data_IF_648299691814
#
_entry.id   IF_648299691814
#
_cell.length_a   1.000
_cell.length_b   1.000
_cell.length_c   1.000
_cell.angle_alpha   90.00
_cell.angle_beta   90.00
_cell.angle_gamma   90.00
#
_symmetry.space_group_name_H-M   'P 1'
#
loop_
_entity.id
_entity.type
_entity.pdbx_description
1 polymer ?
#
# COMPACT_ATOMS: atom_id res chain seq x y z
N UNK A 1 -15.05 30.83 11.55
CA UNK A 1 -15.16 29.32 10.64
C UNK A 1 -16.11 29.38 9.64
N UNK A 2 -17.63 29.02 10.01
CA UNK A 2 -18.46 28.56 9.03
C UNK A 2 -18.61 30.05 8.08
N UNK A 3 -19.16 31.15 8.88
CA UNK A 3 -19.78 32.04 7.98
C UNK A 3 -18.32 32.59 6.89
N UNK A 4 -17.18 32.83 7.31
CA UNK A 4 -15.98 33.49 6.62
C UNK A 4 -15.94 31.91 5.64
N UNK A 5 -15.74 30.56 5.87
CA UNK A 5 -15.78 29.83 4.75
C UNK A 5 -16.58 29.86 3.53
N UNK A 6 -18.11 30.32 4.17
CA UNK A 6 -19.14 29.83 2.81
C UNK A 6 -18.92 31.68 2.50
N UNK A 7 -18.38 32.53 3.10
CA UNK A 7 -18.06 33.34 2.07
C UNK A 7 -16.89 33.23 1.22
N UNK A 8 -15.66 32.67 0.70
CA UNK A 8 -15.28 32.28 0.38
C UNK A 8 -15.57 30.85 -1.02
N UNK A 9 -16.38 30.21 -0.18
CA UNK A 9 -16.99 29.52 -1.29
C UNK A 9 -18.02 29.87 -2.15
N UNK A 10 -19.09 31.08 -1.74
CA UNK A 10 -19.47 32.02 -3.00
C UNK A 10 -18.93 32.18 -3.41
N UNK A 11 -17.91 33.11 -3.63
CA UNK A 11 -16.47 33.85 -4.63
C UNK A 11 -15.57 32.86 -5.81
N UNK A 12 -16.12 31.36 -4.98
CA UNK A 12 -14.88 30.15 -5.58
C UNK A 12 -15.44 30.30 -6.77
N UNK A 13 -13.76 29.69 -7.77
CA UNK A 13 -13.87 29.49 -9.20
C UNK A 13 -13.88 28.30 -8.81
N UNK A 14 -14.82 27.52 -9.19
CA UNK A 14 -14.93 25.86 -9.18
C UNK A 14 -13.63 24.99 -10.38
N UNK A 15 -13.94 25.98 -11.21
CA UNK A 15 -13.13 25.36 -13.02
C UNK A 15 -11.39 25.23 -12.46
N UNK A 16 -11.52 26.55 -11.48
CA UNK A 16 -9.72 26.74 -11.05
C UNK A 16 -9.04 25.65 -10.06
N UNK A 17 -10.15 25.47 -9.33
CA UNK A 17 -10.21 24.01 -8.11
C UNK A 17 -9.96 23.01 -8.81
N UNK A 18 -10.85 22.62 -9.99
CA UNK A 18 -10.86 21.63 -10.68
C UNK A 18 -9.44 21.30 -11.14
N UNK A 19 -8.83 22.38 -11.86
CA UNK A 19 -7.56 21.94 -12.55
C UNK A 19 -6.58 21.79 -11.46
N UNK A 20 -6.71 22.89 -10.11
CA UNK A 20 -5.26 22.52 -9.17
C UNK A 20 -5.97 20.96 -8.64
N UNK A 21 -7.21 20.49 -8.19
CA UNK A 21 -7.22 19.12 -7.96
C UNK A 21 -6.51 17.79 -9.09
N UNK A 22 -7.07 18.33 -10.21
CA UNK A 22 -5.77 17.25 -11.09
C UNK A 22 -5.17 17.23 -11.71
N UNK A 23 -4.34 18.36 -11.09
CA UNK A 23 -3.07 18.63 -11.25
C UNK A 23 -2.01 17.40 -10.41
N UNK A 24 -2.71 18.01 -8.92
CA UNK A 24 -1.72 17.07 -8.04
C UNK A 24 -2.54 15.83 -7.65
N UNK A 25 -2.96 15.17 -8.34
CA UNK A 25 -3.44 13.76 -7.88
C UNK A 25 -3.72 12.85 -9.26
N UNK A 26 -4.08 11.45 -9.31
CA UNK A 26 -4.51 10.85 -10.28
C UNK A 26 -5.73 11.28 -10.80
N UNK A 27 -5.93 11.14 -12.16
CA UNK A 27 -7.40 11.29 -12.65
C UNK A 27 -8.20 11.08 -12.12
N UNK A 28 -8.45 9.76 -12.19
CA UNK A 28 -9.81 9.04 -11.28
C UNK A 28 -9.91 9.29 -9.82
N UNK A 29 -8.92 9.58 -8.80
CA UNK A 29 -9.23 10.21 -7.48
C UNK A 29 -9.32 11.96 -7.46
N UNK A 30 -8.65 12.39 -8.45
CA UNK A 30 -9.28 13.65 -8.65
C UNK A 30 -10.68 14.12 -8.91
N UNK A 31 -11.15 13.66 -10.07
CA UNK A 31 -12.25 13.91 -10.49
C UNK A 31 -13.67 13.33 -9.06
N UNK A 32 -13.03 11.87 -8.53
CA UNK A 32 -13.57 11.64 -6.93
C UNK A 32 -14.14 12.86 -5.97
N UNK A 33 -12.94 13.23 -5.82
CA UNK A 33 -12.30 14.39 -4.67
C UNK A 33 -12.96 15.64 -5.16
N UNK A 34 -13.01 16.03 -6.20
CA UNK A 34 -13.79 17.48 -6.85
C UNK A 34 -15.39 16.95 -7.43
N UNK A 35 -15.87 15.89 -7.19
CA UNK A 35 -17.03 15.98 -7.22
C UNK A 35 -18.28 15.48 -5.64
N UNK A 36 -16.81 14.86 -4.62
CA UNK A 36 -16.93 15.02 -3.69
C UNK A 36 -16.83 16.44 -2.61
N UNK A 37 -16.54 17.13 -3.23
CA UNK A 37 -16.02 18.66 -2.61
C UNK A 37 -17.35 19.80 -2.86
N UNK A 38 -17.53 19.37 -4.40
CA UNK A 38 -18.55 20.31 -5.53
C UNK A 38 -19.94 19.93 -4.43
N UNK A 39 -20.48 18.56 -4.14
CA UNK A 39 -21.39 18.20 -3.91
C UNK A 39 -22.08 18.53 -2.34
N UNK A 40 -20.86 18.31 -1.75
CA UNK A 40 -21.06 18.19 -0.26
C UNK A 40 -20.14 19.63 0.79
N UNK A 41 -19.90 20.35 0.24
CA UNK A 41 -19.02 21.73 0.34
C UNK A 41 -20.05 22.28 1.70
N UNK A 42 -21.06 22.56 1.86
CA UNK A 42 -21.78 23.04 2.76
C UNK A 42 -22.03 21.89 4.14
N UNK A 43 -21.33 21.32 4.13
CA UNK A 43 -21.28 20.14 4.91
C UNK A 43 -19.64 20.41 5.93
N UNK A 44 -19.16 21.34 5.24
CA UNK A 44 -17.47 21.73 5.71
C UNK A 44 -18.25 22.82 7.16
N UNK A 45 -17.83 22.72 8.40
CA UNK A 45 -18.16 23.38 9.77
C UNK A 45 -19.48 23.19 10.08
N UNK A 46 -19.85 22.31 9.44
CA UNK A 46 -21.35 21.75 10.01
C UNK A 46 -21.90 20.42 10.69
N UNK A 47 -22.45 21.04 11.53
CA UNK A 47 -23.44 20.00 12.50
C UNK A 47 -23.94 18.29 11.79
N UNK A 48 -24.80 18.77 10.69
CA UNK A 48 -24.98 17.84 9.43
C UNK A 48 -23.62 16.77 9.41
N UNK A 49 -22.53 17.16 9.73
CA UNK A 49 -21.72 15.95 8.72
C UNK A 49 -20.79 14.97 9.97
N UNK A 50 -21.46 15.71 11.64
CA UNK A 50 -21.28 15.38 12.47
C UNK A 50 -22.23 14.17 12.73
N UNK A 51 -23.41 14.45 12.66
CA UNK A 51 -24.67 13.20 12.92
C UNK A 51 -24.23 12.15 11.57
N UNK A 52 -23.60 12.69 10.70
CA UNK A 52 -23.73 11.82 9.54
C UNK A 52 -23.22 10.42 10.48
N UNK A 53 -23.64 8.70 10.03
CA UNK A 53 -22.92 7.83 10.14
C UNK A 53 -21.46 7.80 9.97
N UNK A 54 -20.87 6.53 10.66
CA UNK A 54 -19.28 6.37 10.16
C UNK A 54 -19.24 5.44 9.14
N UNK A 55 -19.32 5.98 8.09
CA UNK A 55 -19.41 5.09 7.01
C UNK A 55 -18.37 5.86 5.80
N UNK A 56 -18.27 4.79 4.56
CA UNK A 56 -17.14 5.43 3.58
C UNK A 56 -17.49 6.66 2.67
N UNK A 57 -18.39 6.83 2.78
CA UNK A 57 -18.88 8.49 2.26
C UNK A 57 -19.11 9.45 2.76
N UNK A 58 -18.94 9.24 4.18
CA UNK A 58 -18.57 10.31 5.41
C UNK A 58 -17.10 10.12 5.25
N UNK A 59 -15.91 9.38 5.24
CA UNK A 59 -14.52 9.50 5.37
C UNK A 59 -14.21 10.27 3.56
N UNK A 60 -15.09 9.80 2.07
CA UNK A 60 -14.82 10.71 1.52
C UNK A 60 -15.30 12.10 1.64
N UNK A 61 -16.25 12.10 2.05
CA UNK A 61 -16.74 13.79 2.66
C UNK A 61 -15.53 14.60 3.03
N UNK A 62 -15.29 14.03 4.11
CA UNK A 62 -14.14 14.67 5.06
C UNK A 62 -13.17 14.62 4.22
N UNK A 63 -12.72 13.45 3.59
CA UNK A 63 -11.55 13.89 2.37
C UNK A 63 -11.34 15.40 1.55
N UNK A 64 -12.42 14.88 1.18
CA UNK A 64 -12.96 16.19 -0.08
C UNK A 64 -13.06 17.96 0.95
N UNK A 65 -13.52 17.83 1.93
CA UNK A 65 -13.92 19.18 2.67
C UNK A 65 -12.36 19.41 3.07
N UNK A 66 -11.32 18.75 3.47
CA UNK A 66 -9.92 18.74 3.79
C UNK A 66 -9.00 19.40 2.56
N UNK A 67 -9.41 18.52 1.46
CA UNK A 67 -8.61 19.28 0.21
C UNK A 67 -9.43 20.70 -0.12
N UNK A 68 -10.60 20.88 -0.37
CA UNK A 68 -11.22 21.84 -0.31
C UNK A 68 -10.38 23.42 0.34
N UNK A 69 -10.85 22.68 1.33
CA UNK A 69 -10.20 24.18 2.76
C UNK A 69 -8.73 24.24 2.47
N UNK A 70 -7.79 23.07 2.38
CA UNK A 70 -6.31 23.18 2.16
C UNK A 70 -6.43 24.31 0.26
N UNK A 71 -6.50 24.23 -0.17
CA UNK A 71 -7.31 24.90 -1.83
C UNK A 71 -7.39 26.78 -1.15
N UNK A 72 -8.28 26.60 -0.52
CA UNK A 72 -8.60 28.24 -0.42
C UNK A 72 -7.49 28.41 0.85
N UNK A 73 -6.77 27.70 1.42
CA UNK A 73 -5.74 28.25 2.43
C UNK A 73 -4.72 28.66 1.14
N UNK A 74 -3.90 28.01 0.11
CA UNK A 74 -3.47 28.73 -1.02
C UNK A 74 -3.59 29.55 -1.86
N UNK A 75 -4.88 29.66 -1.91
CA UNK A 75 -5.89 31.01 -2.58
C UNK A 75 -5.81 32.22 -2.40
N UNK A 76 -6.18 31.98 -0.89
CA UNK A 76 -6.88 33.30 -0.24
C UNK A 76 -6.20 33.63 1.01
N UNK A 77 -4.75 32.92 1.02
CA UNK A 77 -3.43 33.16 2.42
C UNK A 77 -4.81 32.91 3.87
N UNK A 78 -5.66 31.50 4.19
CA UNK A 78 -6.55 31.28 5.10
C UNK A 78 -5.62 30.37 5.64
N UNK A 79 -6.36 29.82 6.93
CA UNK A 79 -6.36 28.62 8.21
C UNK A 79 -7.03 28.15 8.00
N UNK A 80 -8.57 27.68 7.07
CA UNK A 80 -9.10 26.99 7.16
C UNK A 80 -8.70 25.37 7.39
N UNK A 81 -7.88 24.87 6.73
CA UNK A 81 -7.67 23.52 7.04
C UNK A 81 -7.20 22.79 8.15
N UNK A 82 -6.33 24.14 8.75
CA UNK A 82 -6.34 23.57 10.37
C UNK A 82 -7.12 24.10 11.12
N UNK A 83 -8.69 24.70 11.05
CA UNK A 83 -9.62 25.02 11.48
C UNK A 83 -10.54 23.84 11.43
N UNK A 84 -10.58 23.11 10.47
CA UNK A 84 -11.37 21.87 9.73
C UNK A 84 -10.98 20.80 10.71
N UNK A 85 -9.93 20.51 10.35
CA UNK A 85 -9.02 19.60 11.66
C UNK A 85 -9.19 19.44 12.44
N UNK A 86 -8.55 20.69 13.93
CA UNK A 86 -8.84 20.90 14.76
C UNK A 86 -10.74 20.77 15.08
N UNK A 87 -11.69 21.32 14.30
CA UNK A 87 -13.01 20.88 14.64
C UNK A 87 -13.72 19.47 14.06
N UNK A 88 -13.11 19.08 13.57
CA UNK A 88 -13.10 17.48 13.38
C UNK A 88 -12.75 16.66 14.63
N UNK A 89 -11.77 16.82 15.37
CA UNK A 89 -10.94 16.47 16.44
C UNK A 89 -11.94 16.85 17.71
N UNK A 90 -12.78 17.88 18.04
CA UNK A 90 -13.34 18.54 18.86
C UNK A 90 -14.69 17.75 18.85
N UNK A 91 -15.11 17.58 17.74
CA UNK A 91 -16.46 17.17 17.41
C UNK A 91 -15.98 15.47 17.46
N UNK A 92 -14.89 14.90 17.76
CA UNK A 92 -14.56 13.60 17.85
C UNK A 92 -14.59 12.21 16.57
N UNK A 93 -14.71 13.38 15.59
CA UNK A 93 -14.36 12.53 13.98
C UNK A 93 -13.29 12.12 13.61
N UNK A 94 -13.43 10.89 13.44
CA UNK A 94 -11.88 9.97 12.57
C UNK A 94 -12.38 9.92 11.47
N UNK A 95 -11.05 9.69 10.83
CA UNK A 95 -10.42 9.42 9.44
C UNK A 95 -10.52 8.78 9.31
N UNK A 96 -10.97 7.78 9.95
CA UNK A 96 -11.09 6.16 9.44
C UNK A 96 -12.37 4.94 9.80
N UNK A 97 -12.89 4.32 8.95
CA UNK A 97 -13.37 3.41 9.59
C UNK A 97 -13.29 2.53 10.68
N UNK A 98 -14.01 2.20 11.35
CA UNK A 98 -13.77 0.71 12.50
C UNK A 98 -13.66 -0.01 11.31
N UNK A 99 -12.41 -0.79 11.10
CA UNK A 99 -12.07 -1.71 10.31
C UNK A 99 -12.33 -2.99 11.33
N UNK A 100 -13.64 -3.63 11.25
CA UNK A 100 -14.40 -5.25 12.11
C UNK A 100 -13.84 -5.96 12.22
N UNK A 101 -12.42 -6.10 11.49
CA UNK A 101 -11.72 -7.45 11.74
C UNK A 101 -9.91 -6.85 12.09
N UNK A 102 -9.36 -7.10 13.58
CA UNK A 102 -8.07 -6.82 14.01
C UNK A 102 -7.16 -7.98 13.50
N UNK A 103 -6.94 -7.78 12.27
CA UNK A 103 -6.37 -8.63 11.43
C UNK A 103 -4.54 -8.95 11.75
N UNK A 104 -4.55 -8.00 12.43
CA UNK A 104 -2.53 -8.20 13.36
C UNK A 104 -3.00 -9.24 14.45
N UNK A 105 -4.35 -9.25 14.99
CA UNK A 105 -3.99 -10.56 15.87
C UNK A 105 -4.06 -11.25 15.64
N UNK A 106 -5.12 -11.66 14.16
CA UNK A 106 -5.42 -13.18 13.46
C UNK A 106 -3.74 -12.96 12.81
N UNK A 107 -2.97 -12.19 12.40
CA UNK A 107 -1.40 -12.54 11.89
C UNK A 107 -0.57 -13.26 13.11
N UNK A 108 -0.88 -13.08 13.86
CA UNK A 108 0.11 -13.54 15.11
C UNK A 108 -0.59 -14.82 15.70
N UNK A 109 -1.66 -15.44 15.52
CA UNK A 109 -2.13 -17.06 15.32
C UNK A 109 -2.06 -17.51 14.27
N UNK A 110 -1.75 -16.83 12.91
CA UNK A 110 -1.42 -17.80 11.89
C UNK A 110 0.23 -17.70 11.56
N UNK A 111 0.32 -19.03 11.95
CA UNK A 111 1.52 -20.07 11.31
C UNK A 111 1.95 -19.70 9.82
N UNK A 112 2.92 -19.09 9.58
CA UNK A 112 3.84 -19.35 7.90
C UNK A 112 3.38 -20.69 7.29
N UNK A 113 3.46 -21.01 8.05
CA UNK A 113 3.48 -22.99 7.50
C UNK A 113 1.63 -23.15 6.86
N UNK A 114 0.81 -22.42 7.54
CA UNK A 114 -0.35 -22.72 7.34
C UNK A 114 -0.73 -21.42 6.01
N UNK A 115 -0.46 -20.45 6.16
CA UNK A 115 -0.29 -19.60 4.79
C UNK A 115 0.27 -20.14 3.35
N UNK A 116 1.32 -20.70 3.59
CA UNK A 116 1.86 -21.77 2.71
C UNK A 116 1.21 -22.77 1.94
N UNK A 117 0.69 -23.80 3.01
CA UNK A 117 -0.81 -24.42 2.88
C UNK A 117 -1.79 -24.15 2.36
N UNK A 118 -2.50 -22.90 2.64
CA UNK A 118 -3.32 -22.51 1.89
C UNK A 118 -3.21 -21.66 0.86
N UNK A 119 -2.09 -21.14 0.36
CA UNK A 119 -1.13 -20.49 -1.21
C UNK A 119 -1.53 -21.73 -1.88
N UNK A 120 -0.86 -23.45 -1.33
CA UNK A 120 -1.11 -24.66 -2.30
C UNK A 120 -2.06 -24.56 -2.54
N UNK A 121 -3.48 -24.71 -1.77
CA UNK A 121 -4.65 -25.43 -2.37
C UNK A 121 -5.40 -24.20 -3.19
N UNK A 122 -4.97 -23.03 -3.47
CA UNK A 122 -5.21 -22.30 -5.21
C UNK A 122 -4.62 -22.65 -5.98
N UNK A 123 -5.41 -22.24 -7.26
CA UNK A 123 -4.77 -22.37 -8.94
C UNK A 123 -3.29 -22.05 -8.48
N UNK A 124 -2.76 -23.15 -9.70
CA UNK A 124 -1.77 -23.19 -9.88
C UNK A 124 -0.85 -21.65 -10.03
N UNK A 125 -1.22 -21.08 -10.93
CA UNK A 125 -1.48 -19.43 -10.96
C UNK A 125 -1.16 -18.20 -9.87
N UNK A 126 -2.30 -18.50 -9.30
CA UNK A 126 -2.18 -17.68 -7.87
C UNK A 126 -1.48 -18.57 -6.57
N UNK A 127 -1.13 -19.55 -6.75
CA UNK A 127 -0.15 -20.36 -5.49
C UNK A 127 1.23 -19.40 -6.37
N UNK A 128 1.73 -19.38 -7.14
CA UNK A 128 2.76 -19.08 -7.51
C UNK A 128 2.82 -17.76 -7.61
N UNK A 129 1.84 -17.09 -7.85
CA UNK A 129 2.27 -15.16 -7.58
C UNK A 129 2.39 -15.22 -6.20
N UNK A 130 1.39 -15.75 -4.94
CA UNK A 130 0.84 -15.62 -3.86
C UNK A 130 2.62 -16.28 -3.32
N UNK A 131 2.94 -17.44 -3.79
CA UNK A 131 4.19 -17.56 -2.95
C UNK A 131 5.31 -16.26 -3.20
N UNK A 132 5.25 -16.01 -4.71
CA UNK A 132 6.36 -14.84 -4.99
C UNK A 132 6.10 -13.81 -4.16
N UNK A 133 5.08 -13.24 -4.05
CA UNK A 133 4.03 -12.02 -3.08
C UNK A 133 4.71 -12.15 -1.64
N UNK A 134 4.52 -13.71 -0.67
CA UNK A 134 5.78 -13.91 0.36
C UNK A 134 6.88 -13.95 0.19
N UNK A 135 8.14 -14.04 -0.66
CA UNK A 135 9.02 -14.41 -0.55
C UNK A 135 10.11 -12.80 -0.81
N UNK A 136 9.22 -12.26 -2.26
CA UNK A 136 9.86 -11.02 -2.10
C UNK A 136 9.48 -10.04 -1.21
N UNK A 137 8.03 -9.81 -0.35
CA UNK A 137 7.88 -9.10 0.38
C UNK A 137 7.59 -8.03 -0.35
N UNK A 138 7.26 -7.69 -1.79
CA UNK A 138 6.80 -6.54 -2.32
C UNK A 138 5.31 -5.99 -1.76
N UNK A 139 5.06 -4.60 -2.03
CA UNK A 139 4.01 -4.47 -2.13
C UNK A 139 3.07 -5.43 -3.29
N UNK A 140 1.59 -5.15 -3.39
CA UNK A 140 0.35 -5.51 -4.09
C UNK A 140 0.92 -4.84 -5.28
N UNK A 141 0.77 -3.72 -5.63
CA UNK A 141 1.67 -3.15 -6.96
C UNK A 141 2.86 -3.22 -7.20
N UNK A 142 3.69 -3.75 -6.75
CA UNK A 142 5.00 -3.69 -6.84
C UNK A 142 5.54 -5.03 -7.33
N UNK A 143 4.32 -6.52 -6.62
CA UNK A 143 4.51 -7.44 -7.00
C UNK A 143 3.80 -7.78 -8.08
N UNK A 144 2.34 -6.88 -8.78
CA UNK A 144 2.17 -7.62 -9.87
C UNK A 144 3.39 -6.88 -10.76
N UNK A 145 3.73 -6.18 -10.67
CA UNK A 145 4.50 -5.41 -11.76
C UNK A 145 5.95 -6.13 -12.51
N UNK A 146 6.37 -6.21 -10.62
CA UNK A 146 7.45 -6.97 -10.76
C UNK A 146 7.62 -8.42 -11.62
N UNK A 147 6.13 -9.15 -10.83
CA UNK A 147 5.97 -10.03 -11.53
C UNK A 147 5.96 -10.51 -13.45
N UNK A 148 4.93 -9.37 -13.66
CA UNK A 148 4.38 -9.31 -15.02
C UNK A 148 5.84 -8.96 -15.85
N UNK A 149 7.25 -8.54 -15.38
CA UNK A 149 8.03 -7.99 -15.88
C UNK A 149 9.53 -8.52 -15.19
N UNK A 150 9.15 -9.68 -14.62
CA UNK A 150 10.28 -10.42 -14.08
C UNK A 150 11.73 -10.99 -15.13
N UNK A 151 11.47 -11.16 -16.19
CA UNK A 151 12.52 -11.47 -17.08
C UNK A 151 13.82 -10.35 -16.94
N UNK A 152 12.79 -9.05 -17.33
CA UNK A 152 13.55 -7.70 -17.72
C UNK A 152 14.71 -7.07 -16.22
N UNK A 153 13.66 -7.71 -14.80
CA UNK A 153 13.92 -7.13 -13.53
C UNK A 153 15.38 -8.21 -12.89
N UNK A 154 15.02 -9.62 -12.89
CA UNK A 154 15.65 -10.30 -12.45
C UNK A 154 17.10 -10.77 -12.62
N UNK A 155 17.99 -10.49 -11.98
CA UNK A 155 19.48 -11.03 -12.55
C UNK A 155 20.06 -11.90 -11.34
N UNK A 156 20.30 -12.96 -11.75
CA UNK A 156 21.04 -13.78 -11.32
C UNK A 156 20.27 -14.53 -9.98
N UNK A 157 19.02 -14.09 -9.62
CA UNK A 157 17.90 -14.81 -8.69
C UNK A 157 17.90 -13.10 -7.48
N UNK A 158 18.45 -11.78 -8.09
CA UNK A 158 18.07 -10.72 -7.41
C UNK A 158 16.60 -9.93 -8.34
N UNK A 159 15.86 -9.01 -8.01
CA UNK A 159 15.16 -8.55 -8.29
C UNK A 159 15.46 -7.14 -7.94
N UNK A 160 15.81 -6.22 -9.05
CA UNK A 160 16.57 -4.63 -8.92
C UNK A 160 15.18 -3.54 -8.97
N UNK A 161 14.51 -3.21 -8.29
CA UNK A 161 13.09 -2.66 -8.04
C UNK A 161 13.88 -0.85 -8.00
N UNK A 162 13.86 -0.34 -9.74
CA UNK A 162 13.80 1.03 -9.77
C UNK A 162 12.79 1.76 -10.19
N UNK A 163 11.81 2.07 -9.44
CA UNK A 163 10.70 2.73 -9.40
C UNK A 163 10.55 4.29 -9.84
N UNK A 164 10.70 5.08 -11.32
CA UNK A 164 10.83 6.18 -11.32
C UNK A 164 9.32 6.47 -10.59
N UNK A 165 9.40 6.96 -9.29
CA UNK A 165 8.28 7.32 -8.80
C UNK A 165 8.64 9.11 -8.77
N UNK A 166 9.87 9.52 -9.11
CA UNK A 166 10.70 10.85 -8.41
C UNK A 166 11.43 10.96 -7.29
N UNK A 167 11.55 9.23 -6.96
CA UNK A 167 11.84 9.26 -5.60
C UNK A 167 13.24 8.44 -5.97
N UNK A 168 14.94 8.88 -5.53
CA UNK A 168 16.25 8.43 -5.29
C UNK A 168 16.19 7.09 -4.80
N UNK A 169 14.78 6.01 -4.36
CA UNK A 169 14.81 5.15 -3.64
C UNK A 169 14.76 3.93 -4.58
N UNK A 170 15.77 3.38 -4.34
CA UNK A 170 16.16 2.06 -5.01
C UNK A 170 16.29 0.99 -3.80
N UNK A 171 15.41 0.10 -4.39
CA UNK A 171 15.60 -1.79 -3.84
C UNK A 171 16.15 -2.60 -3.97
N UNK A 172 16.16 -3.39 -3.61
CA UNK A 172 16.08 -4.68 -4.32
C UNK A 172 15.82 -6.23 -3.71
N UNK A 173 15.40 -7.07 -4.23
CA UNK A 173 14.35 -8.24 -3.15
C UNK A 173 15.46 -9.78 -4.23
N UNK A 174 15.08 -10.52 -2.91
CA UNK A 174 15.24 -11.89 -3.92
C UNK A 174 14.52 -12.52 -4.60
N UNK A 175 14.78 -13.19 -5.54
CA UNK A 175 13.61 -14.10 -6.28
C UNK A 175 13.98 -15.39 -5.69
N UNK A 176 13.05 -16.37 -5.74
CA UNK A 176 13.37 -17.75 -5.05
C UNK A 176 13.49 -18.66 -6.26
N UNK A 177 14.94 -19.14 -6.52
CA UNK A 177 15.04 -19.94 -7.56
C UNK A 177 13.73 -21.16 -8.00
N UNK A 178 12.86 -21.80 -7.27
CA UNK A 178 12.05 -22.56 -7.10
C UNK A 178 10.77 -21.75 -7.58
N UNK A 179 10.97 -20.34 -7.68
CA UNK A 179 9.75 -19.78 -8.52
C UNK A 179 9.88 -19.06 -9.54
N UNK A 180 11.39 -18.86 -10.18
CA UNK A 180 12.05 -17.52 -11.15
C UNK A 180 11.57 -18.63 -12.16
N UNK A 181 11.76 -19.84 -12.41
CA UNK A 181 11.59 -20.86 -13.24
C UNK A 181 9.95 -21.18 -13.66
N UNK A 182 8.77 -20.51 -12.47
CA UNK A 182 7.54 -20.95 -13.19
C UNK A 182 6.78 -19.35 -13.14
N UNK A 183 7.82 -18.47 -12.72
CA UNK A 183 7.18 -16.94 -13.78
C UNK A 183 7.20 -17.27 -15.46
N UNK A 184 6.43 -17.68 -16.05
CA UNK A 184 6.13 -17.72 -17.37
C UNK A 184 4.99 -17.44 -18.02
N UNK A 185 3.65 -16.61 -16.92
CA UNK A 185 2.51 -16.30 -17.61
C UNK A 185 2.38 -14.62 -17.13
N UNK A 186 1.49 -13.82 -17.29
CA UNK A 186 1.55 -12.28 -17.07
C UNK A 186 0.03 -12.93 -16.17
N UNK A 187 -0.38 -12.07 -14.92
CA UNK A 187 -0.74 -11.89 -14.09
C UNK A 187 -1.75 -10.26 -14.00
N UNK A 188 -3.11 -10.46 -14.09
CA UNK A 188 -3.85 -9.41 -14.22
C UNK A 188 -4.56 -9.00 -12.47
N UNK A 189 -4.76 -7.91 -12.23
CA UNK A 189 -5.08 -7.54 -10.62
C UNK A 189 -6.34 -7.77 -10.16
N UNK A 190 -6.99 -9.19 -11.05
CA UNK A 190 -8.10 -10.26 -10.51
C UNK A 190 -7.26 -10.79 -9.63
N UNK A 191 -6.10 -11.37 -9.88
CA UNK A 191 -5.35 -12.07 -8.68
C UNK A 191 -5.75 -11.77 -7.24
N UNK A 192 -6.04 -10.14 -6.84
CA UNK A 192 -6.64 -10.12 -5.75
C UNK A 192 -7.77 -10.39 -5.39
N UNK A 193 -8.12 -10.79 -5.91
CA UNK A 193 -9.83 -11.73 -5.47
C UNK A 193 -9.75 -12.77 -5.31
N UNK A 194 -8.10 -13.25 -5.98
CA UNK A 194 -8.55 -15.01 -5.13
C UNK A 194 -7.36 -14.96 -4.16
N UNK A 195 -6.63 -14.62 -4.22
CA UNK A 195 -5.70 -14.68 -2.80
C UNK A 195 -6.08 -13.21 -1.61
N UNK A 196 -7.31 -13.77 -1.19
CA UNK A 196 -7.65 -12.91 -0.38
C UNK A 196 -8.13 -13.48 0.81
N UNK A 197 -8.17 -12.14 1.87
CA UNK A 197 -8.46 -13.12 3.36
C UNK A 197 -9.28 -14.07 3.69
N UNK A 198 -10.37 -14.64 2.83
CA UNK A 198 -11.40 -15.77 3.11
C UNK A 198 -10.56 -16.81 2.42
N UNK A 199 -9.79 -17.07 1.78
CA UNK A 199 -8.79 -17.96 0.66
C UNK A 199 -7.74 -17.97 2.03
N UNK A 200 -6.92 -17.47 2.06
CA UNK A 200 -5.99 -17.78 2.59
C UNK A 200 -5.65 -17.47 4.36
N UNK A 201 -6.39 -16.86 4.88
CA UNK A 201 -6.67 -16.56 6.42
C UNK A 201 -6.55 -14.82 6.37
N UNK A 202 -5.76 -14.42 5.92
CA UNK A 202 -4.92 -13.00 5.90
C UNK A 202 -5.11 -12.30 4.53
N UNK A 203 -4.68 -10.65 4.78
CA UNK A 203 -4.78 -9.97 3.42
C UNK A 203 -3.44 -10.30 2.77
N UNK A 204 -3.14 -9.96 1.73
CA UNK A 204 -2.03 -10.04 0.66
C UNK A 204 -0.93 -9.62 1.72
N UNK A 205 -1.51 -8.16 2.09
CA UNK A 205 -0.20 -6.94 2.38
C UNK A 205 0.56 -7.88 4.24
N UNK A 206 -0.52 -8.36 4.51
CA UNK A 206 0.28 -8.81 5.33
C UNK A 206 1.19 -10.24 5.06
N UNK A 207 1.24 -10.66 3.56
CA UNK A 207 2.40 -11.36 3.54
C UNK A 207 4.11 -11.00 3.35
N UNK A 208 3.62 -9.17 3.06
CA UNK A 208 4.77 -8.66 3.76
C UNK A 208 5.24 -8.40 4.76
N UNK A 209 4.66 -8.40 5.60
CA UNK A 209 4.48 -8.37 7.13
C UNK A 209 5.62 -9.75 7.24
N UNK A 210 5.12 -10.81 7.37
CA UNK A 210 5.46 -11.71 7.27
C UNK A 210 6.98 -12.13 6.67
N UNK A 211 6.98 -11.69 5.26
CA UNK A 211 8.27 -11.90 4.75
C UNK A 211 9.38 -11.02 5.68
N UNK A 212 8.81 -9.62 5.89
CA UNK A 212 10.32 -8.57 6.72
C UNK A 212 10.46 -9.48 8.26
N UNK A 213 9.39 -10.22 8.47
CA UNK A 213 9.35 -10.69 10.20
C UNK A 213 10.80 -11.82 10.12
N UNK A 214 10.48 -12.30 9.13
CA UNK A 214 11.48 -13.88 8.84
C UNK A 214 12.89 -13.25 8.46
N UNK A 215 12.86 -12.49 7.63
CA UNK A 215 13.96 -11.91 6.62
C UNK A 215 14.55 -11.05 8.13
N UNK A 216 14.29 -10.50 8.76
CA UNK A 216 14.69 -9.56 10.09
C UNK A 216 15.11 -10.29 11.33
N UNK A 217 14.17 -11.17 11.51
CA UNK A 217 14.70 -12.71 12.74
C UNK A 217 16.07 -13.44 12.28
N UNK A 218 15.72 -14.00 10.89
CA UNK A 218 16.85 -15.16 10.59
C UNK A 218 17.82 -14.57 9.48
N UNK A 219 17.97 -13.76 9.20
CA UNK A 219 18.65 -13.32 7.73
C UNK A 219 19.49 -12.44 8.50
N UNK A 220 18.76 -11.16 8.33
CA UNK A 220 19.71 -9.28 9.04
C UNK A 220 18.49 -8.40 8.88
N UNK A 221 18.72 -7.50 10.02
CA UNK A 221 17.44 -6.70 9.81
C UNK A 221 17.43 -5.73 9.19
N UNK A 222 19.06 -5.11 8.86
CA UNK A 222 19.10 -4.16 8.16
C UNK A 222 18.91 -4.61 6.43
N UNK A 223 19.02 -5.54 6.17
CA UNK A 223 19.19 -6.33 4.70
C UNK A 223 17.37 -6.07 4.79
N UNK A 224 16.75 -6.84 5.48
CA UNK A 224 15.59 -6.91 5.48
C UNK A 224 14.43 -5.49 5.07
N UNK A 225 14.99 -4.49 5.88
CA UNK A 225 14.58 -2.92 5.66
C UNK A 225 15.15 -2.50 4.44
N UNK A 226 16.39 -2.59 4.38
CA UNK A 226 16.43 -2.71 2.55
C UNK A 226 15.55 -3.28 1.01
N UNK A 227 15.34 -4.50 1.27
CA UNK A 227 14.48 -5.22 0.64
C UNK A 227 12.76 -4.49 0.63
N UNK A 228 12.65 -4.22 2.33
CA UNK A 228 11.07 -3.22 2.13
C UNK A 228 11.32 -2.16 1.83
N UNK A 229 12.21 -1.56 0.79
CA UNK A 229 12.02 -0.08 0.72
C UNK A 229 11.90 0.88 1.58
N UNK A 230 12.20 0.46 2.97
CA UNK A 230 12.46 1.83 3.83
C UNK A 230 13.85 2.31 4.16
N UNK A 231 14.88 1.61 3.51
CA UNK A 231 16.07 1.96 3.71
C UNK A 231 16.63 1.33 2.05
N UNK A 232 17.23 2.57 1.61
CA UNK A 232 17.62 2.60 0.41
C UNK A 232 17.88 3.73 -0.67
N UNK A 233 18.81 4.42 -0.84
CA UNK A 233 18.69 5.42 -1.61
C UNK A 233 19.87 4.93 -3.19
N UNK A 234 20.00 5.67 -4.16
CA UNK A 234 20.72 5.35 -5.31
C UNK A 234 22.05 4.99 -5.15
N UNK A 235 22.75 5.66 -4.28
CA UNK A 235 23.64 5.79 -3.79
C UNK A 235 24.20 4.48 -2.53
N UNK A 236 23.25 4.30 -1.82
CA UNK A 236 22.92 3.25 -0.96
C UNK A 236 23.29 1.63 -1.06
N UNK A 237 22.77 1.63 -2.26
CA UNK A 237 22.62 0.19 -3.59
C UNK A 237 24.15 -0.60 -3.68
N UNK A 238 25.09 0.57 -3.45
CA UNK A 238 26.49 -0.14 -3.68
C UNK A 238 26.90 -0.70 -2.35
N UNK A 239 26.17 -0.42 -1.47
CA UNK A 239 26.62 -1.49 0.41
C UNK A 239 25.49 -2.61 0.03
N UNK A 240 24.57 -2.34 -0.19
CA UNK A 240 23.20 -3.49 -0.20
C UNK A 240 23.29 -4.89 -1.04
N UNK A 241 23.54 -4.22 -2.31
CA UNK A 241 23.63 -5.45 -3.63
C UNK A 241 24.40 -6.73 -2.67
N UNK A 242 26.26 -6.46 -2.87
CA UNK A 242 26.96 -7.21 -2.58
C UNK A 242 26.64 -7.63 -1.36
N UNK A 243 26.08 -7.12 -0.36
CA UNK A 243 25.05 -7.76 0.91
C UNK A 243 24.70 -8.79 0.59
N UNK A 244 23.38 -8.62 -0.42
CA UNK A 244 22.61 -9.20 -0.96
C UNK A 244 22.88 -10.67 -1.25
N UNK A 245 24.37 -10.48 -2.13
CA UNK A 245 24.88 -11.73 -2.55
C UNK A 245 25.76 -12.64 -1.58
N UNK A 246 26.01 -12.21 -0.27
CA UNK A 246 26.40 -12.76 1.07
C UNK A 246 25.49 -13.29 1.67
N UNK A 247 24.30 -12.97 1.79
CA UNK A 247 23.29 -13.32 2.52
C UNK A 247 22.31 -14.21 1.11
N UNK A 248 22.46 -14.56 0.35
CA UNK A 248 21.81 -15.09 -1.11
C UNK A 248 21.88 -16.87 -0.14
N UNK A 249 22.52 -17.25 0.13
CA UNK A 249 22.69 -18.27 0.47
C UNK A 249 21.78 -18.86 1.67
N UNK A 250 21.76 -18.17 2.66
CA UNK A 250 21.31 -17.92 3.78
C UNK A 250 19.84 -17.91 3.68
N UNK A 251 19.70 -16.78 2.77
CA UNK A 251 18.17 -16.71 2.73
C UNK A 251 17.32 -17.58 1.50
N UNK A 252 18.02 -18.60 0.55
CA UNK A 252 17.44 -20.07 -0.06
C UNK A 252 17.48 -20.47 1.10
N UNK A 253 18.10 -20.93 1.93
CA UNK A 253 18.07 -22.09 3.08
C UNK A 253 16.57 -21.45 3.88
N UNK A 254 16.50 -20.46 4.41
CA UNK A 254 15.42 -19.89 5.18
C UNK A 254 13.80 -20.37 4.54
N UNK A 255 14.54 -20.07 3.32
CA UNK A 255 12.60 -19.79 2.30
C UNK A 255 12.51 -21.33 1.62
N UNK A 256 13.43 -22.09 1.71
CA UNK A 256 13.41 -23.38 1.23
C UNK A 256 12.49 -24.23 2.46
N UNK A 257 13.00 -24.51 3.62
CA UNK A 257 12.31 -24.83 4.68
C UNK A 257 11.04 -24.19 4.97
N UNK A 258 10.53 -23.30 4.62
CA UNK A 258 9.13 -22.86 4.53
C UNK A 258 8.08 -23.52 3.54
N UNK A 259 8.57 -23.35 2.08
CA UNK A 259 8.36 -23.27 0.60
C UNK A 259 8.05 -24.78 0.67
N UNK A 260 8.93 -25.62 0.89
CA UNK A 260 9.25 -27.02 0.58
C UNK A 260 9.23 -28.26 1.53
N UNK A 261 8.55 -28.14 3.08
CA UNK A 261 8.30 -28.56 3.81
C UNK A 261 6.65 -28.83 4.01
N UNK A 262 5.92 -28.05 3.00
CA UNK A 262 4.29 -27.18 2.72
C UNK A 262 4.22 -28.63 2.00
N UNK A 263 5.13 -29.22 0.87
CA UNK A 263 4.48 -29.97 -0.19
C UNK A 263 4.64 -31.46 0.22
N UNK A 264 5.07 -31.92 1.51
CA UNK A 264 4.92 -33.56 1.52
C UNK A 264 4.08 -33.78 2.84
N UNK A 265 2.94 -32.92 2.94
CA UNK A 265 1.41 -33.51 3.98
C UNK A 265 0.55 -33.43 3.16
#
# INVERSE_FOLDING_TARGET
MRKDYLSLINNLDWKDFEKWVKQSRQKQHGNKMYTFATRYHDLCFNDKLVSMDANRKRLEIIKSLALLTRYLDVKYETYLHDQFTSWLKRKEIRWSQKNTTNTYALSKTLSIENVVKELNKLPIKYSIFGKFVLTTGLRPEESLHAFNNHSKLCKNGVLELFWDRGTKKANSVFCHPSLHDKIVFPMSRIVYKYINKKEIGIEVRHLRKLNYTINATKIDPLLAEFMQGRRGNVSQRHYFLPMMQNYRKKWIKVWNKILLRTNNL
#
